data_IF_912668088241
#
_entry.id   IF_912668088241
#
_cell.length_a   1.000
_cell.length_b   1.000
_cell.length_c   1.000
_cell.angle_alpha   90.00
_cell.angle_beta   90.00
_cell.angle_gamma   90.00
#
_symmetry.space_group_name_H-M   'P 1'
#
loop_
_entity.id
_entity.type
_entity.pdbx_description
1 polymer ?
#
# COMPACT_ATOMS: atom_id res chain seq x y z
N UNK A 1 -0.04 26.50 0.26
CA UNK A 1 -0.68 26.08 1.44
C UNK A 1 -0.98 27.62 2.76
N UNK A 2 -1.90 28.14 2.84
CA UNK A 2 -2.16 29.03 4.20
C UNK A 2 -1.21 28.79 5.48
N UNK A 3 -0.45 29.97 5.72
CA UNK A 3 0.84 29.42 7.28
C UNK A 3 -0.03 29.04 8.16
N UNK A 4 -1.31 28.61 8.19
CA UNK A 4 -2.24 28.47 9.46
C UNK A 4 -2.95 26.73 8.71
N UNK A 5 -2.65 25.77 7.88
CA UNK A 5 -2.97 24.94 7.66
C UNK A 5 -2.11 23.19 8.17
N UNK A 6 -2.51 22.08 8.78
CA UNK A 6 -1.56 21.76 9.44
C UNK A 6 -0.73 20.38 8.37
N UNK A 7 0.49 20.29 8.02
CA UNK A 7 1.37 19.98 7.06
C UNK A 7 0.78 18.39 7.43
N UNK A 8 0.87 17.52 8.42
CA UNK A 8 0.51 16.52 8.57
C UNK A 8 -0.64 15.88 8.05
N UNK A 9 -0.67 14.32 7.90
CA UNK A 9 -1.92 13.82 6.61
C UNK A 9 -2.20 12.46 7.30
N UNK A 10 -2.34 12.40 8.73
CA UNK A 10 -2.46 11.04 9.21
C UNK A 10 -4.10 10.35 8.64
N UNK A 11 -4.03 10.28 7.36
CA UNK A 11 -5.01 9.77 6.82
C UNK A 11 -4.72 8.92 5.23
N UNK A 12 -5.03 7.66 5.82
CA UNK A 12 -5.09 6.11 4.99
C UNK A 12 -4.87 6.68 3.60
N UNK A 13 -4.20 6.04 2.72
CA UNK A 13 -3.58 6.33 1.71
C UNK A 13 -3.22 7.73 1.02
N UNK A 14 -3.18 8.94 1.55
CA UNK A 14 -3.10 10.00 1.08
C UNK A 14 -1.75 10.49 1.25
N UNK A 15 -0.68 10.80 0.41
CA UNK A 15 1.13 10.83 0.66
C UNK A 15 1.10 11.86 1.61
N UNK A 16 2.30 11.75 2.24
CA UNK A 16 2.91 12.92 3.15
C UNK A 16 2.92 14.23 2.29
N UNK A 17 2.91 15.68 2.75
CA UNK A 17 3.45 16.83 1.75
C UNK A 17 5.59 16.08 1.57
N UNK A 18 5.67 15.43 2.77
CA UNK A 18 7.54 15.48 2.56
C UNK A 18 7.45 13.80 2.42
N UNK A 19 7.79 13.46 1.23
CA UNK A 19 8.75 12.05 1.40
C UNK A 19 9.35 11.55 1.78
N UNK A 20 9.90 10.67 2.75
CA UNK A 20 11.16 10.28 3.55
C UNK A 20 11.53 8.77 3.21
N UNK A 21 12.82 8.35 3.11
CA UNK A 21 13.36 6.86 2.83
C UNK A 21 12.79 6.39 1.63
N UNK A 22 12.66 5.07 1.72
CA UNK A 22 12.47 4.08 0.44
C UNK A 22 12.89 4.15 -0.45
N UNK A 23 14.31 5.18 -1.12
CA UNK A 23 14.91 5.51 -1.67
C UNK A 23 15.30 4.62 -2.50
N UNK A 24 15.41 3.32 -2.43
CA UNK A 24 15.94 2.22 -3.03
C UNK A 24 14.89 1.67 -3.80
N UNK A 25 13.83 1.76 -3.25
CA UNK A 25 12.35 1.04 -4.46
C UNK A 25 12.41 2.37 -5.18
N UNK A 26 12.24 3.55 -5.08
CA UNK A 26 12.17 4.49 -5.81
C UNK A 26 12.98 4.70 -6.81
N UNK A 27 13.90 5.04 -6.21
CA UNK A 27 15.29 5.07 -7.31
C UNK A 27 15.32 3.69 -8.52
N UNK A 28 15.33 2.49 -7.89
CA UNK A 28 15.02 1.13 -9.48
C UNK A 28 13.97 1.98 -10.32
N UNK A 29 13.08 2.06 -9.36
CA UNK A 29 11.93 2.29 -10.36
C UNK A 29 12.31 3.21 -11.21
N UNK A 30 12.42 4.75 -10.97
CA UNK A 30 13.01 5.49 -11.94
C UNK A 30 14.20 5.05 -12.74
N UNK A 31 15.11 4.20 -12.79
CA UNK A 31 16.01 3.81 -13.19
C UNK A 31 15.37 2.84 -14.66
N UNK A 32 14.17 2.08 -13.55
CA UNK A 32 13.38 0.63 -14.87
C UNK A 32 12.46 1.82 -15.85
N UNK A 33 11.78 3.10 -15.57
CA UNK A 33 11.23 3.31 -16.75
C UNK A 33 11.26 3.68 -17.74
N UNK A 34 12.86 4.34 -17.50
CA UNK A 34 13.70 5.10 -18.43
C UNK A 34 14.94 3.84 -19.17
N UNK A 35 14.84 2.70 -18.61
CA UNK A 35 15.49 1.18 -19.33
C UNK A 35 14.51 0.85 -20.72
N UNK A 36 15.37 0.11 -21.39
CA UNK A 36 14.62 -0.80 -21.92
C UNK A 36 13.60 -1.92 -21.94
N UNK A 37 12.60 -2.37 -22.39
CA UNK A 37 11.42 -3.03 -22.13
C UNK A 37 11.98 -4.46 -21.33
N UNK A 38 12.04 -5.27 -20.05
CA UNK A 38 12.13 -6.21 -19.67
C UNK A 38 13.10 -6.19 -18.35
N UNK A 39 13.18 -5.04 -18.15
CA UNK A 39 14.19 -4.31 -17.06
C UNK A 39 13.82 -5.16 -15.90
N UNK A 40 14.56 -5.69 -15.07
CA UNK A 40 13.96 -6.34 -13.82
C UNK A 40 13.04 -5.07 -12.46
N UNK A 41 13.69 -4.07 -12.85
CA UNK A 41 13.02 -2.70 -12.12
C UNK A 41 11.85 -2.61 -12.08
N UNK A 42 10.91 -3.11 -13.13
CA UNK A 42 10.08 -2.76 -13.99
C UNK A 42 9.02 -3.67 -13.49
N UNK A 43 9.30 -4.38 -12.65
CA UNK A 43 8.38 -5.56 -11.90
C UNK A 43 8.45 -5.35 -10.40
N UNK A 44 8.02 -5.22 -9.42
CA UNK A 44 8.18 -5.11 -8.00
C UNK A 44 7.15 -5.39 -7.25
N UNK A 45 7.66 -5.77 -6.15
CA UNK A 45 6.28 -6.64 -5.08
C UNK A 45 7.38 -5.91 -3.89
N UNK A 46 5.78 -5.49 -3.26
CA UNK A 46 5.97 -4.33 -1.90
C UNK A 46 4.95 -5.23 -0.85
N UNK A 47 6.45 -5.69 0.46
CA UNK A 47 5.50 -6.54 1.37
C UNK A 47 5.19 -5.24 2.47
N UNK A 48 4.31 -5.76 3.54
CA UNK A 48 4.96 -5.19 5.23
C UNK A 48 3.71 -4.95 5.48
N UNK A 49 3.75 -3.93 6.80
CA UNK A 49 2.30 -4.64 7.55
C UNK A 49 1.38 -3.46 7.16
N UNK A 50 0.30 -3.36 7.46
CA UNK A 50 -0.77 -2.12 7.43
C UNK A 50 -0.18 -0.99 8.07
N UNK A 51 -0.74 0.16 7.68
CA UNK A 51 -0.03 1.50 8.31
C UNK A 51 1.57 1.72 7.53
N UNK A 52 2.10 0.51 7.23
CA UNK A 52 3.13 1.09 6.80
C UNK A 52 3.88 1.95 5.86
N UNK A 53 2.77 1.92 4.62
CA UNK A 53 3.03 2.78 3.63
C UNK A 53 3.06 2.55 2.87
N UNK A 54 2.08 1.36 2.15
CA UNK A 54 2.32 0.31 1.11
C UNK A 54 1.59 1.21 0.34
N UNK A 55 0.36 1.49 0.13
CA UNK A 55 -0.19 2.32 -1.04
C UNK A 55 -0.27 3.99 -1.01
N UNK A 56 0.49 4.76 0.14
CA UNK A 56 1.54 5.70 -0.38
C UNK A 56 2.61 5.52 -0.79
N UNK A 57 3.47 4.82 -0.65
CA UNK A 57 4.41 3.85 -1.92
C UNK A 57 3.94 3.96 -3.64
N UNK A 58 3.16 3.01 -3.24
CA UNK A 58 2.44 2.72 -4.58
C UNK A 58 2.10 4.26 -5.58
N UNK A 59 1.37 5.14 -4.82
CA UNK A 59 1.15 6.38 -5.25
C UNK A 59 2.25 7.28 -5.63
N UNK A 60 3.42 7.43 -5.10
CA UNK A 60 4.44 7.91 -5.47
C UNK A 60 5.08 7.06 -7.16
N UNK A 61 4.76 5.90 -6.49
CA UNK A 61 5.75 5.18 -8.40
C UNK A 61 4.73 5.59 -9.54
N UNK A 62 3.45 5.79 -9.02
CA UNK A 62 2.29 6.17 -9.93
C UNK A 62 2.71 7.31 -10.55
N UNK A 63 2.82 8.40 -9.61
CA UNK A 63 3.50 10.34 -9.98
C UNK A 63 4.83 9.67 -10.77
N UNK A 64 5.75 8.77 -9.87
CA UNK A 64 6.95 8.75 -10.84
C UNK A 64 6.46 8.68 -12.38
N UNK A 65 5.53 7.72 -12.69
CA UNK A 65 5.54 7.12 -13.61
C UNK A 65 4.53 8.00 -14.99
N UNK A 66 3.61 8.67 -14.31
CA UNK A 66 2.89 9.33 -14.84
C UNK A 66 3.39 10.73 -15.40
N UNK A 67 4.78 11.23 -14.33
CA UNK A 67 5.66 12.64 -14.83
C UNK A 67 6.53 12.00 -16.07
N UNK A 68 6.30 11.04 -15.97
CA UNK A 68 7.44 9.96 -17.45
C UNK A 68 6.22 10.09 -18.51
N UNK A 69 4.84 10.27 -18.49
CA UNK A 69 3.69 10.07 -19.35
C UNK A 69 3.74 8.87 -19.78
N UNK A 70 4.01 7.59 -18.60
CA UNK A 70 3.20 6.37 -18.58
C UNK A 70 2.03 6.27 -18.27
N UNK A 71 1.20 5.68 -19.03
CA UNK A 71 -0.21 5.40 -18.52
C UNK A 71 -0.65 4.19 -16.97
N UNK A 72 -0.84 4.90 -16.31
CA UNK A 72 -1.37 3.91 -14.91
C UNK A 72 -2.33 3.20 -15.04
N UNK A 73 -2.35 2.04 -15.03
CA UNK A 73 -3.77 1.16 -14.73
C UNK A 73 -3.94 0.38 -13.12
N UNK A 74 -4.87 1.27 -12.38
CA UNK A 74 -5.14 0.35 -10.89
C UNK A 74 -6.04 -0.42 -10.91
N UNK A 75 -5.53 -1.36 -10.10
CA UNK A 75 -6.17 -2.96 -10.49
C UNK A 75 -7.00 -2.95 -8.59
N UNK A 76 -7.61 -2.34 -8.07
CA UNK A 76 -8.39 -2.96 -7.18
C UNK A 76 -8.84 -4.41 -6.90
N UNK A 77 -7.76 -4.76 -5.67
CA UNK A 77 -8.48 -6.03 -4.99
C UNK A 77 -9.92 -6.30 -4.76
N UNK A 78 -10.57 -5.55 -4.65
CA UNK A 78 -11.82 -5.00 -4.32
C UNK A 78 -12.71 -5.67 -5.59
N UNK A 79 -12.87 -5.87 -6.56
CA UNK A 79 -13.84 -6.13 -8.33
C UNK A 79 -13.26 -6.67 -8.61
N UNK A 80 -14.25 -7.06 -9.29
CA UNK A 80 -14.08 -8.06 -10.75
C UNK A 80 -12.52 -7.32 -11.54
N UNK A 81 -11.58 -7.57 -11.19
CA UNK A 81 -10.30 -6.37 -11.62
C UNK A 81 -10.41 -6.61 -13.15
N UNK A 82 -9.98 -7.72 -13.69
CA UNK A 82 -10.09 -7.89 -15.54
C UNK A 82 -10.52 -7.69 -16.07
N UNK A 83 -12.21 -7.44 -15.41
CA UNK A 83 -13.69 -7.39 -16.14
C UNK A 83 -13.30 -5.92 -16.40
N UNK A 84 -13.23 -5.13 -14.75
CA UNK A 84 -13.06 -3.44 -14.83
C UNK A 84 -12.42 -3.10 -15.81
N UNK A 85 -10.64 -3.40 -16.00
CA UNK A 85 -9.77 -2.98 -16.80
C UNK A 85 -10.28 -3.25 -18.43
N UNK A 86 -11.12 -4.61 -18.37
CA UNK A 86 -11.26 -5.24 -19.97
C UNK A 86 -12.52 -4.32 -20.50
N UNK A 87 -13.47 -3.66 -19.76
CA UNK A 87 -15.15 -3.45 -20.25
C UNK A 87 -14.82 -1.88 -19.75
N UNK A 88 -14.09 -1.07 -18.66
CA UNK A 88 -14.63 -0.09 -18.53
C UNK A 88 -12.62 1.02 -18.60
N UNK A 89 -11.86 0.51 -17.65
CA UNK A 89 -10.97 1.53 -17.42
C UNK A 89 -9.60 1.90 -18.79
N UNK A 90 -9.51 0.48 -19.47
CA UNK A 90 -8.54 0.80 -21.17
C UNK A 90 -9.43 1.42 -21.88
N UNK A 91 -10.74 0.90 -22.23
CA UNK A 91 -11.33 2.05 -22.96
C UNK A 91 -11.78 2.96 -22.92
N UNK A 92 -11.47 3.46 -21.78
CA UNK A 92 -12.32 4.69 -21.56
C UNK A 92 -10.74 5.54 -21.98
N UNK A 93 -9.65 4.88 -21.53
CA UNK A 93 -8.69 5.62 -21.81
C UNK A 93 -8.28 5.84 -23.03
N UNK A 94 -8.06 4.42 -24.00
CA UNK A 94 -8.17 4.41 -25.52
C UNK A 94 -9.06 5.96 -25.89
N UNK A 95 -10.22 5.96 -25.86
CA UNK A 95 -11.29 6.80 -26.40
C UNK A 95 -10.88 8.17 -25.93
N UNK A 96 -10.14 8.73 -25.00
CA UNK A 96 -9.09 9.71 -24.52
C UNK A 96 -7.97 10.10 -25.42
N UNK A 97 -7.13 9.19 -25.55
CA UNK A 97 -5.69 9.31 -26.38
C UNK A 97 -6.05 9.54 -28.12
N UNK A 98 -7.28 8.49 -28.65
CA UNK A 98 -7.81 8.49 -29.72
C UNK A 98 -9.16 8.51 -30.25
N UNK A 99 -9.38 9.38 -29.76
CA UNK A 99 -11.53 9.97 -29.58
C UNK A 99 -11.71 10.00 -31.12
N UNK A 100 -13.14 8.26 -31.07
CA UNK A 100 -13.55 7.97 -32.29
C UNK A 100 -13.98 9.14 -33.23
N UNK A 101 -13.61 9.11 -34.57
CA UNK A 101 -13.82 10.34 -35.25
C UNK A 101 -15.79 10.15 -35.39
N UNK A 102 -16.19 10.68 -34.76
CA UNK A 102 -17.66 10.67 -34.54
C UNK A 102 -18.48 11.67 -36.02
N UNK A 103 -17.51 12.32 -35.78
CA UNK A 103 -18.02 13.07 -37.76
C UNK A 103 -18.28 12.37 -39.07
N UNK A 104 -18.37 11.00 -38.75
CA UNK A 104 -18.61 9.94 -39.91
C UNK A 104 -20.03 9.53 -39.76
N UNK A 105 -20.60 9.80 -38.65
CA UNK A 105 -22.03 9.03 -39.16
C UNK A 105 -23.21 9.73 -39.15
N UNK A 106 -22.97 11.57 -39.68
CA UNK A 106 -24.10 12.41 -39.99
C UNK A 106 -24.58 12.37 -41.48
N UNK A 107 -24.09 11.97 -42.07
CA UNK A 107 -24.62 11.86 -43.86
C UNK A 107 -25.61 10.70 -44.11
N UNK A 108 -26.93 11.29 -43.43
CA UNK A 108 -28.10 10.74 -43.93
C UNK A 108 -28.89 11.74 -44.98
N UNK A 109 -29.26 11.22 -45.85
CA UNK A 109 -29.36 12.95 -46.91
C UNK A 109 -30.78 13.60 -46.68
N UNK A 110 -30.50 14.56 -47.13
CA UNK A 110 -31.83 15.40 -47.34
C UNK A 110 -32.22 15.09 -49.35
N UNK A 111 -33.67 14.89 -48.82
CA UNK A 111 -34.07 14.20 -50.07
C UNK A 111 -33.73 13.62 -51.23
N UNK A 112 -34.68 12.43 -51.46
CA UNK A 112 -34.94 11.54 -52.89
C UNK A 112 -33.70 10.59 -53.01
N UNK A 113 -34.47 9.37 -53.37
CA UNK A 113 -33.54 8.27 -53.93
C UNK A 113 -32.31 7.69 -53.39
N UNK A 114 -32.18 6.97 -53.25
CA UNK A 114 -30.73 5.59 -52.87
C UNK A 114 -30.79 4.60 -51.05
N UNK A 115 -31.81 3.93 -51.26
CA UNK A 115 -31.31 3.35 -49.50
C UNK A 115 -30.16 2.55 -50.12
N UNK A 116 -29.01 2.58 -49.75
CA UNK A 116 -27.68 1.72 -49.96
C UNK A 116 -28.26 0.67 -48.42
N UNK A 117 -28.20 0.06 -48.00
CA UNK A 117 -28.27 -0.89 -46.71
C UNK A 117 -26.85 -1.23 -46.41
N UNK A 118 -26.28 -0.67 -45.71
CA UNK A 118 -25.22 -1.41 -44.55
C UNK A 118 -25.50 -2.24 -44.44
N UNK A 119 -25.56 -3.66 -44.77
CA UNK A 119 -25.39 -4.55 -44.04
C UNK A 119 -24.51 -4.55 -43.48
N UNK A 120 -24.74 -4.08 -42.02
CA UNK A 120 -23.53 -4.29 -40.97
C UNK A 120 -23.53 -5.75 -40.72
N UNK A 121 -22.73 -6.41 -41.52
CA UNK A 121 -21.98 -7.84 -41.08
C UNK A 121 -22.08 -7.61 -39.65
N UNK A 122 -22.58 -8.22 -38.68
CA UNK A 122 -22.61 -8.68 -37.48
C UNK A 122 -21.81 -9.89 -37.22
N UNK A 123 -20.34 -9.55 -37.62
CA UNK A 123 -19.17 -10.48 -37.38
C UNK A 123 -19.67 -10.98 -35.77
N UNK A 124 -19.34 -11.96 -35.10
CA UNK A 124 -19.44 -12.84 -33.74
C UNK A 124 -18.79 -11.41 -33.06
N UNK A 125 -19.08 -10.54 -32.37
CA UNK A 125 -17.99 -9.43 -31.50
C UNK A 125 -16.85 -9.95 -30.93
N UNK A 126 -16.03 -10.01 -31.49
CA UNK A 126 -14.55 -10.51 -30.63
C UNK A 126 -14.88 -10.06 -29.36
N UNK A 127 -15.02 -11.10 -28.20
CA UNK A 127 -14.85 -10.97 -26.51
C UNK A 127 -13.56 -10.25 -26.45
N UNK A 128 -13.11 -9.40 -25.81
CA UNK A 128 -11.85 -8.31 -25.72
C UNK A 128 -11.45 -8.75 -24.56
N UNK A 129 -10.18 -9.70 -24.52
CA UNK A 129 -9.51 -9.58 -23.52
C UNK A 129 -8.52 -8.70 -22.45
N UNK A 130 -8.02 -8.94 -21.35
CA UNK A 130 -7.09 -8.44 -21.11
C UNK A 130 -5.98 -7.88 -21.60
N UNK A 131 -5.33 -8.83 -22.42
CA UNK A 131 -3.94 -9.01 -23.55
C UNK A 131 -4.86 -8.37 -24.95
N UNK A 132 -5.52 -8.29 -25.97
CA UNK A 132 -5.72 -7.72 -26.79
C UNK A 132 -6.30 -5.71 -26.11
N UNK A 133 -6.55 -5.58 -25.40
CA UNK A 133 -7.73 -4.45 -24.70
C UNK A 133 -5.59 -3.88 -23.93
N UNK A 134 -4.69 -4.40 -23.81
CA UNK A 134 -3.56 -3.80 -23.46
C UNK A 134 -2.98 -3.49 -24.53
N UNK A 135 -2.79 -4.30 -25.83
CA UNK A 135 -1.93 -4.19 -26.34
C UNK A 135 -2.71 -3.53 -27.48
N UNK A 136 -4.30 -3.13 -28.03
CA UNK A 136 -4.35 -2.02 -27.75
C UNK A 136 -4.22 -0.94 -27.78
N UNK A 137 -3.90 -0.47 -26.44
CA UNK A 137 -4.06 0.69 -25.56
C UNK A 137 -1.95 1.07 -25.93
N UNK A 138 -1.64 0.22 -25.83
CA UNK A 138 0.06 -0.14 -25.93
C UNK A 138 0.61 0.69 -27.34
N UNK A 139 -0.22 0.12 -28.31
CA UNK A 139 -0.11 0.91 -29.53
C UNK A 139 -0.17 2.32 -30.20
N UNK A 140 -1.11 2.87 -28.91
CA UNK A 140 -1.47 4.12 -29.18
C UNK A 140 -0.10 5.28 -28.44
N UNK A 141 1.18 4.32 -27.73
CA UNK A 141 1.69 4.72 -27.18
C UNK A 141 3.03 5.40 -27.91
N UNK A 142 4.02 6.30 -27.95
CA UNK A 142 5.07 6.32 -28.53
C UNK A 142 6.30 6.46 -27.13
N UNK A 143 6.93 5.67 -27.19
CA UNK A 143 8.28 6.10 -26.04
C UNK A 143 8.07 6.19 -24.84
N UNK A 144 6.54 5.58 -24.39
CA UNK A 144 6.38 5.23 -23.23
C UNK A 144 5.81 4.33 -23.09
N UNK A 145 5.10 3.45 -21.85
CA UNK A 145 4.52 2.23 -21.60
C UNK A 145 3.05 2.41 -20.69
N UNK A 146 2.73 1.27 -20.07
CA UNK A 146 1.80 0.67 -19.17
C UNK A 146 2.22 0.56 -18.12
N UNK A 147 1.99 0.97 -16.73
CA UNK A 147 1.99 0.35 -15.39
C UNK A 147 1.15 -0.05 -14.66
N UNK A 148 1.13 -1.49 -14.34
CA UNK A 148 -0.32 -1.92 -13.91
C UNK A 148 0.09 -1.98 -12.21
N UNK A 149 -0.69 -1.04 -11.81
CA UNK A 149 -0.05 -1.37 -10.41
C UNK A 149 -1.57 -2.21 -9.17
N UNK A 150 -1.17 -3.22 -8.52
CA UNK A 150 -2.60 -4.09 -7.54
C UNK A 150 -1.79 -3.71 -6.17
N UNK A 151 -2.75 -2.99 -5.53
CA UNK A 151 -2.86 -2.95 -4.01
C UNK A 151 -3.41 -3.61 -3.12
N UNK A 152 -3.28 -4.15 -2.02
CA UNK A 152 -3.53 -5.12 -0.97
C UNK A 152 -3.97 -6.81 -1.77
N UNK A 153 -3.17 -7.34 -2.39
CA UNK A 153 -3.19 -8.18 -3.56
C UNK A 153 -3.57 -9.43 -2.70
N UNK A 154 -3.89 -9.68 -1.03
CA UNK A 154 -4.51 -10.52 -0.36
C UNK A 154 -6.29 -10.40 -0.53
N UNK A 155 -6.58 -9.48 -1.06
CA UNK A 155 -8.43 -8.66 -0.99
C UNK A 155 -8.27 -9.57 -2.50
N UNK A 156 -7.70 -9.63 -3.48
CA UNK A 156 -7.54 -9.97 -5.24
C UNK A 156 -7.98 -11.14 -5.36
N UNK A 157 -9.12 -11.46 -6.42
CA UNK A 157 -9.12 -13.39 -6.90
C UNK A 157 -7.78 -13.57 -7.52
N UNK A 158 -7.86 -15.37 -7.05
CA UNK A 158 -6.37 -15.86 -7.83
C UNK A 158 -6.76 -15.54 -9.70
N UNK A 159 -7.72 -15.96 -9.91
CA UNK A 159 -7.53 -16.35 -11.00
C UNK A 159 -7.72 -14.70 -11.60
N UNK A 160 -8.15 -13.61 -11.27
CA UNK A 160 -7.90 -12.35 -12.08
C UNK A 160 -6.16 -12.30 -11.83
N UNK A 161 -5.17 -12.47 -10.49
CA UNK A 161 -3.98 -12.30 -10.34
C UNK A 161 -3.59 -13.30 -11.33
N UNK A 162 -3.75 -14.17 -11.92
CA UNK A 162 -3.08 -15.37 -12.56
C UNK A 162 -3.56 -14.58 -13.88
N UNK A 163 -4.47 -14.58 -14.86
CA UNK A 163 -4.87 -13.11 -15.64
C UNK A 163 -4.04 -12.22 -15.69
N UNK A 164 -3.73 -11.65 -15.16
CA UNK A 164 -2.95 -10.06 -14.93
C UNK A 164 -2.06 -10.54 -15.12
N UNK A 165 -1.14 -11.51 -14.46
CA UNK A 165 0.64 -11.96 -14.46
C UNK A 165 0.53 -12.65 -15.43
N UNK A 166 -0.10 -13.78 -16.50
CA UNK A 166 0.16 -14.25 -17.61
C UNK A 166 -0.13 -13.08 -18.31
N UNK A 167 -0.78 -12.55 -18.73
CA UNK A 167 -0.83 -11.71 -19.82
C UNK A 167 0.15 -10.38 -20.03
N UNK A 168 0.65 -9.87 -18.68
CA UNK A 168 1.65 -9.31 -18.21
C UNK A 168 3.05 -10.34 -18.79
N UNK A 169 3.38 -10.83 -18.50
CA UNK A 169 4.85 -11.98 -18.64
C UNK A 169 4.56 -12.00 -20.77
N UNK A 170 3.59 -12.22 -21.44
CA UNK A 170 3.29 -11.81 -22.38
C UNK A 170 3.66 -11.14 -23.28
N UNK A 171 3.16 -9.97 -22.49
CA UNK A 171 4.01 -8.78 -23.20
C UNK A 171 5.23 -8.30 -22.92
N UNK A 172 5.68 -8.31 -21.65
CA UNK A 172 7.71 -8.36 -21.57
C UNK A 172 7.61 -9.56 -22.59
N UNK A 173 7.17 -10.32 -22.98
CA UNK A 173 7.88 -11.42 -23.61
C UNK A 173 8.13 -10.80 -25.68
N UNK A 174 7.35 -10.10 -25.65
CA UNK A 174 7.16 -9.33 -26.71
C UNK A 174 7.79 -8.48 -26.95
N UNK A 175 8.53 -7.46 -26.11
CA UNK A 175 9.54 -6.50 -25.68
C UNK A 175 8.40 -5.25 -25.53
N UNK A 176 6.80 -5.58 -25.17
CA UNK A 176 6.64 -4.35 -25.15
C UNK A 176 6.83 -3.31 -23.53
N UNK A 177 6.48 -1.66 -23.76
CA UNK A 177 6.43 -1.14 -22.50
C UNK A 177 5.41 -1.28 -21.54
N UNK A 178 5.71 -2.53 -20.73
CA UNK A 178 4.98 -2.61 -19.97
C UNK A 178 5.48 -2.77 -18.55
N UNK A 179 5.24 -2.05 -16.96
CA UNK A 179 5.80 -2.19 -16.04
C UNK A 179 4.75 -2.83 -14.77
N UNK A 180 5.27 -3.86 -13.83
CA UNK A 180 3.70 -4.02 -12.82
C UNK A 180 4.67 -3.61 -11.54
N UNK A 181 3.68 -2.66 -10.50
CA UNK A 181 4.06 -2.92 -9.09
C UNK A 181 2.90 -3.70 -8.21
N UNK A 182 3.17 -4.54 -7.34
CA UNK A 182 2.08 -5.52 -6.54
C UNK A 182 2.45 -5.25 -5.55
N UNK A 183 1.28 -5.15 -4.27
CA UNK A 183 1.66 -4.18 -2.86
C UNK A 183 0.59 -5.53 -1.99
N UNK A 184 0.86 -5.91 -1.01
CA UNK A 184 -0.18 -6.39 0.14
C UNK A 184 0.90 -6.67 1.47
N UNK A 185 -0.12 -7.77 2.22
CA UNK A 185 0.77 -8.08 3.59
C UNK A 185 1.88 -9.17 2.33
N UNK A 186 2.43 -9.88 3.79
CA UNK A 186 3.72 -10.76 3.55
C UNK A 186 3.01 -12.03 2.77
N UNK A 187 1.50 -12.41 3.75
CA UNK A 187 0.67 -14.25 3.24
C UNK A 187 0.33 -13.84 1.55
N UNK A 188 0.18 -12.16 1.30
CA UNK A 188 -1.05 -11.97 0.33
C UNK A 188 -0.01 -12.12 -0.82
N UNK A 189 1.57 -11.92 -0.74
CA UNK A 189 2.39 -11.65 -1.64
C UNK A 189 2.64 -12.71 -2.04
N UNK A 190 3.27 -13.92 -0.83
CA UNK A 190 3.43 -15.59 -0.77
C UNK A 190 2.14 -15.99 -1.94
N UNK A 191 1.47 -15.65 -1.60
CA UNK A 191 -0.08 -16.36 -2.33
C UNK A 191 -0.12 -16.19 -3.47
N UNK A 192 0.25 -14.84 -3.94
CA UNK A 192 0.16 -14.45 -5.37
C UNK A 192 1.56 -15.25 -5.77
N UNK A 193 2.65 -15.59 -5.53
CA UNK A 193 4.25 -15.87 -5.89
C UNK A 193 3.44 -17.60 -6.05
N UNK A 194 2.66 -17.86 -4.94
CA UNK A 194 2.42 -19.66 -4.90
C UNK A 194 1.69 -19.89 -6.15
N UNK A 195 0.81 -18.83 -6.62
CA UNK A 195 -0.45 -19.14 -7.85
C UNK A 195 0.18 -19.78 -9.32
N UNK A 196 -0.59 -20.74 -9.94
CA UNK A 196 -0.35 -21.36 -11.33
C UNK A 196 0.44 -20.36 -12.17
N UNK A 197 1.12 -20.62 -13.05
CA UNK A 197 1.86 -19.56 -13.98
C UNK A 197 1.97 -18.17 -13.67
N UNK A 198 2.40 -17.89 -12.52
CA UNK A 198 2.89 -16.87 -11.62
C UNK A 198 4.12 -16.73 -11.87
N UNK A 199 4.87 -18.11 -11.57
CA UNK A 199 6.39 -18.15 -11.16
C UNK A 199 7.74 -17.03 -11.85
N UNK A 200 7.16 -16.84 -12.76
CA UNK A 200 8.05 -15.70 -13.49
C UNK A 200 8.48 -14.36 -12.26
N UNK A 201 7.21 -14.16 -11.62
CA UNK A 201 7.21 -12.55 -11.12
C UNK A 201 7.97 -13.19 -9.09
N UNK A 202 8.40 -14.10 -9.10
CA UNK A 202 9.36 -15.00 -8.11
C UNK A 202 10.83 -14.20 -8.57
N UNK A 203 11.09 -14.01 -9.96
CA UNK A 203 12.39 -13.05 -10.03
C UNK A 203 12.18 -11.52 -10.07
N UNK A 204 10.98 -11.37 -9.52
CA UNK A 204 10.32 -9.69 -9.28
C UNK A 204 11.39 -9.01 -8.44
N UNK A 205 11.84 -7.64 -8.27
CA UNK A 205 12.96 -7.19 -6.84
C UNK A 205 11.27 -7.12 -6.14
N UNK A 206 12.36 -7.58 -4.78
CA UNK A 206 10.64 -7.64 -4.09
C UNK A 206 11.68 -6.92 -2.47
N UNK A 207 10.57 -5.61 -2.15
CA UNK A 207 10.59 -4.78 -0.64
C UNK A 207 9.68 -4.81 -0.22
N UNK A 208 10.49 -5.60 1.21
CA UNK A 208 9.71 -5.58 2.80
C UNK A 208 9.81 -4.18 3.12
N UNK A 209 8.98 -3.49 3.62
CA UNK A 209 8.93 -2.71 4.35
C UNK A 209 8.94 -2.32 5.82
N UNK A 210 10.01 -2.07 6.40
CA UNK A 210 9.91 -1.91 8.04
C UNK A 210 9.30 -0.37 8.36
N UNK A 211 9.61 -0.17 9.25
CA UNK A 211 9.71 0.98 10.15
C UNK A 211 10.46 2.35 9.75
N UNK A 212 10.29 3.14 9.50
CA UNK A 212 11.30 4.59 9.00
C UNK A 212 12.26 4.38 10.24
N UNK A 213 13.98 4.70 9.64
CA UNK A 213 14.81 4.70 10.70
C UNK A 213 14.55 6.09 11.56
N UNK A 214 15.41 5.90 13.07
CA UNK A 214 15.32 7.04 13.79
C UNK A 214 15.66 8.45 12.96
N UNK A 215 16.40 8.77 12.33
CA UNK A 215 16.72 9.53 10.90
C UNK A 215 15.94 10.00 10.30
N UNK A 216 15.24 9.00 9.47
CA UNK A 216 14.12 9.25 8.92
C UNK A 216 13.24 9.59 9.37
N UNK A 217 12.67 9.23 10.05
CA UNK A 217 11.43 9.83 11.13
C UNK A 217 11.64 11.12 11.91
N UNK A 218 13.32 11.59 12.39
CA UNK A 218 13.36 12.89 12.51
C UNK A 218 13.12 13.96 11.51
N UNK A 219 13.89 13.68 10.02
CA UNK A 219 13.52 14.20 9.00
C UNK A 219 11.76 14.29 8.20
N UNK A 220 11.23 13.73 8.88
CA UNK A 220 9.77 13.31 8.52
C UNK A 220 9.04 14.41 9.23
N UNK A 221 9.41 14.76 10.35
CA UNK A 221 8.79 15.37 11.77
C UNK A 221 9.19 17.24 11.19
N UNK A 222 11.07 17.25 11.19
CA UNK A 222 11.29 18.67 10.40
C UNK A 222 11.23 18.99 9.29
N UNK A 223 10.98 18.52 8.47
CA UNK A 223 10.78 18.71 6.91
C UNK A 223 9.13 19.11 7.17
N UNK A 224 8.17 18.26 7.28
CA UNK A 224 6.64 18.35 7.06
C UNK A 224 6.29 19.82 8.03
N UNK A 225 6.54 20.02 8.99
CA UNK A 225 6.49 20.75 10.22
C UNK A 225 7.12 22.27 9.46
N UNK A 226 7.98 22.54 8.49
CA UNK A 226 8.60 23.48 7.85
C UNK A 226 7.67 24.35 6.87
N UNK A 227 7.15 23.52 6.83
CA UNK A 227 6.21 23.46 5.10
C UNK A 227 4.66 25.04 6.14
N UNK A 228 4.63 24.32 7.19
CA UNK A 228 3.41 25.34 7.75
C UNK A 228 3.97 26.38 8.53
N UNK A 229 5.40 26.74 8.80
CA UNK A 229 5.93 27.97 9.66
C UNK A 229 5.63 27.55 10.85
N UNK A 230 5.07 26.81 11.40
CA UNK A 230 5.89 26.20 12.99
C UNK A 230 6.69 24.99 13.12
N UNK A 231 7.80 25.07 13.90
CA UNK A 231 8.88 24.40 13.28
C UNK A 231 9.08 23.45 14.98
N UNK A 232 9.31 22.05 14.98
CA UNK A 232 9.32 21.54 16.15
C UNK A 232 11.00 21.71 16.71
N UNK A 233 10.92 22.05 17.90
CA UNK A 233 12.13 21.66 18.94
C UNK A 233 13.36 20.52 18.66
N UNK A 234 14.16 20.63 18.81
CA UNK A 234 15.46 19.47 18.95
C UNK A 234 14.85 18.16 20.25
N UNK A 235 14.25 18.96 21.37
CA UNK A 235 13.79 17.87 21.90
C UNK A 235 12.14 17.49 21.31
N UNK A 236 11.43 18.25 21.39
CA UNK A 236 10.21 17.92 20.48
C UNK A 236 10.17 16.61 19.77
N UNK A 237 11.25 16.84 18.67
CA UNK A 237 11.33 15.92 17.34
C UNK A 237 12.07 14.71 18.07
N UNK A 238 13.37 14.85 19.27
CA UNK A 238 13.64 13.17 19.54
C UNK A 238 12.25 12.60 20.55
N UNK A 239 11.22 13.47 21.09
CA UNK A 239 10.02 12.70 22.10
C UNK A 239 9.10 12.21 20.99
N UNK A 240 9.12 13.07 19.73
CA UNK A 240 8.03 12.54 19.07
C UNK A 240 8.62 11.06 17.99
N UNK A 241 10.13 11.46 17.72
CA UNK A 241 10.78 9.56 17.16
C UNK A 241 10.12 8.99 18.00
N UNK A 242 10.81 8.75 19.11
CA UNK A 242 10.67 7.82 20.05
C UNK A 242 9.08 7.48 20.31
N UNK A 243 8.15 8.38 21.00
CA UNK A 243 6.41 8.36 20.55
C UNK A 243 6.01 6.96 19.35
N UNK A 244 6.83 8.01 18.12
CA UNK A 244 6.16 7.25 17.01
C UNK A 244 7.07 5.91 16.62
N UNK A 245 7.76 5.18 17.02
CA UNK A 245 8.50 4.54 17.19
C UNK A 245 8.63 3.87 15.45
N UNK A 246 8.90 4.82 14.46
CA UNK A 246 9.17 5.25 13.33
C UNK A 246 8.01 4.40 12.46
N UNK A 247 7.20 4.29 13.00
CA UNK A 247 5.47 3.72 12.17
C UNK A 247 5.00 4.69 11.48
N UNK A 248 5.30 4.60 10.35
CA UNK A 248 4.64 5.96 9.41
C UNK A 248 3.56 6.77 9.32
N UNK A 249 2.30 6.04 10.00
CA UNK A 249 0.64 6.85 10.53
C UNK A 249 0.94 6.98 11.51
N UNK A 250 2.30 6.40 12.61
CA UNK A 250 2.12 7.16 13.70
C UNK A 250 3.07 8.41 13.91
N UNK A 251 3.78 8.46 12.66
CA UNK A 251 4.43 10.26 12.13
C UNK A 251 3.77 10.89 12.21
N UNK A 252 2.92 10.65 10.85
CA UNK A 252 1.92 11.69 10.57
C UNK A 252 0.60 12.24 12.09
N UNK A 253 0.41 11.05 12.87
CA UNK A 253 -0.26 11.47 13.93
C UNK A 253 0.14 11.93 14.49
N UNK A 254 1.28 11.66 15.42
CA UNK A 254 2.14 12.17 16.50
C UNK A 254 2.45 13.90 15.84
N UNK A 255 2.93 14.04 14.43
CA UNK A 255 2.73 15.54 14.21
C UNK A 255 1.68 16.09 13.95
N UNK A 256 0.44 15.62 13.30
CA UNK A 256 -0.92 16.67 13.55
C UNK A 256 -1.10 17.03 14.56
N UNK A 257 -1.57 16.05 15.43
CA UNK A 257 -1.70 16.29 16.95
C UNK A 257 -0.97 17.17 17.60
N UNK A 258 0.12 17.09 17.66
CA UNK A 258 1.19 18.19 18.20
C UNK A 258 1.11 19.55 17.79
N UNK A 259 1.26 19.45 16.35
CA UNK A 259 1.27 20.59 15.65
C UNK A 259 -0.16 21.67 15.64
N UNK A 260 -1.35 20.49 15.73
CA UNK A 260 -2.66 21.62 16.09
C UNK A 260 -2.58 21.87 17.26
N UNK A 261 -2.24 21.05 18.17
CA UNK A 261 -1.47 21.50 20.06
C UNK A 261 -1.37 23.21 20.06
N UNK A 262 -0.20 22.87 19.60
CA UNK A 262 1.02 24.28 19.84
C UNK A 262 0.16 25.27 18.67
N UNK A 263 -0.08 25.22 18.01
CA UNK A 263 -1.36 26.17 16.92
C UNK A 263 -2.24 26.84 17.95
N UNK A 264 -2.98 25.82 18.69
CA UNK A 264 -3.97 26.61 19.13
C UNK A 264 -3.96 27.20 20.17
N UNK A 265 -2.91 26.83 21.21
CA UNK A 265 -2.10 27.86 22.07
C UNK A 265 -1.24 29.13 22.05
N UNK A 266 -1.27 29.38 20.64
CA UNK A 266 -0.72 30.23 20.04
C UNK A 266 0.90 30.20 20.01
N UNK A 267 1.66 29.16 20.05
CA UNK A 267 2.98 29.04 20.18
C UNK A 267 3.59 29.07 18.57
N UNK A 268 4.91 29.62 18.98
CA UNK A 268 5.58 29.82 17.85
C UNK A 268 6.66 28.67 17.24
N UNK A 269 6.61 27.43 18.46
CA UNK A 269 6.92 26.07 17.98
C UNK A 269 6.76 25.15 18.51
N UNK A 270 7.00 23.92 18.32
CA UNK A 270 6.09 22.34 19.19
C UNK A 270 7.17 22.37 20.22
N UNK A 271 6.81 22.23 20.64
CA UNK A 271 7.61 22.01 21.95
C UNK A 271 7.46 20.49 22.37
N UNK A 272 8.23 20.02 23.41
CA UNK A 272 8.30 18.43 24.26
C UNK A 272 6.87 18.23 25.17
N UNK A 273 6.36 19.61 25.43
CA UNK A 273 5.07 19.43 26.31
C UNK A 273 3.98 19.17 25.28
N UNK A 274 4.19 19.28 24.29
CA UNK A 274 2.97 19.30 22.99
C UNK A 274 3.02 17.88 22.72
N UNK A 275 3.97 17.59 22.19
CA UNK A 275 4.20 15.72 22.35
C UNK A 275 3.72 15.12 23.37
N UNK A 276 4.28 15.05 24.49
CA UNK A 276 3.79 14.70 25.66
C UNK A 276 2.14 14.74 25.84
N UNK A 277 1.90 15.73 25.75
CA UNK A 277 0.58 15.89 25.75
C UNK A 277 -0.62 15.41 24.62
N UNK A 278 0.02 15.00 23.58
CA UNK A 278 -0.81 14.17 22.86
C UNK A 278 -0.33 12.79 22.56
N UNK A 279 0.43 12.21 23.76
CA UNK A 279 0.66 10.47 23.51
C UNK A 279 -0.70 9.89 23.78
N UNK A 280 -1.02 10.00 24.49
CA UNK A 280 -2.23 9.36 24.98
C UNK A 280 -3.54 9.45 24.02
N UNK A 281 -3.77 10.37 23.42
CA UNK A 281 -4.49 9.91 22.04
C UNK A 281 -4.43 9.96 20.98
N UNK A 282 -2.72 9.99 20.62
CA UNK A 282 -2.07 9.22 19.16
C UNK A 282 -1.98 7.48 19.20
N UNK A 283 -1.89 7.28 21.12
CA UNK A 283 -1.73 5.75 20.96
C UNK A 283 -3.12 4.97 20.95
N UNK A 284 -4.04 5.98 21.83
CA UNK A 284 -5.67 5.68 21.21
C UNK A 284 -6.57 5.37 19.85
N UNK A 285 -5.80 6.81 19.62
CA UNK A 285 -6.36 6.69 17.58
C UNK A 285 -5.58 5.39 16.90
N UNK A 286 -4.20 4.99 17.03
CA UNK A 286 -4.10 3.79 16.71
C UNK A 286 -4.78 2.87 17.11
N UNK A 287 -5.14 2.76 18.35
CA UNK A 287 -5.86 1.77 18.86
C UNK A 287 -6.81 1.27 17.83
N UNK A 288 -7.88 2.91 18.12
CA UNK A 288 -9.09 2.31 17.31
C UNK A 288 -8.98 2.16 15.30
N UNK A 289 -7.82 2.94 14.49
CA UNK A 289 -8.24 2.96 13.33
C UNK A 289 -6.92 1.70 12.66
N UNK A 290 -6.21 1.05 14.09
CA UNK A 290 -4.97 0.18 13.16
C UNK A 290 -5.25 -0.98 13.97
N UNK A 291 -4.88 -1.03 15.27
CA UNK A 291 -5.45 -2.40 16.16
C UNK A 291 -6.32 -3.29 16.16
N UNK A 292 -7.51 -1.97 16.23
CA UNK A 292 -8.89 -2.96 16.25
C UNK A 292 -9.38 -3.27 14.95
N UNK A 293 -9.38 -3.23 13.69
CA UNK A 293 -9.42 -3.39 12.42
C UNK A 293 -8.43 -4.74 12.19
N UNK A 294 -7.18 -4.54 12.24
CA UNK A 294 -6.10 -6.03 12.47
C UNK A 294 -6.45 -6.77 13.36
N UNK A 295 -7.12 -6.72 14.43
CA UNK A 295 -7.11 -7.77 15.18
C UNK A 295 -8.74 -8.08 15.66
N UNK A 296 -9.70 -7.65 14.73
CA UNK A 296 -11.02 -8.15 14.77
C UNK A 296 -11.65 -9.43 14.61
N UNK A 297 -11.18 -9.48 13.36
CA UNK A 297 -11.57 -10.91 12.54
C UNK A 297 -10.20 -12.31 13.33
N UNK A 298 -9.25 -11.95 14.23
CA UNK A 298 -8.73 -12.98 14.58
C UNK A 298 -9.36 -14.41 14.76
N UNK A 299 -9.06 -15.53 15.14
CA UNK A 299 -9.28 -16.85 15.39
C UNK A 299 -9.14 -17.02 16.95
N UNK A 300 -9.88 -17.69 17.72
CA UNK A 300 -9.70 -17.38 19.39
C UNK A 300 -8.21 -17.65 19.79
N UNK A 301 -7.63 -18.86 18.73
CA UNK A 301 -6.14 -19.20 19.36
C UNK A 301 -5.08 -18.16 19.22
N UNK A 302 -5.52 -17.36 17.65
CA UNK A 302 -4.28 -16.53 17.28
C UNK A 302 -4.31 -14.93 18.65
N UNK A 303 -6.00 -14.65 18.76
CA UNK A 303 -5.90 -13.67 20.19
C UNK A 303 -5.34 -14.05 21.36
N UNK A 304 -6.12 -15.73 21.37
CA UNK A 304 -5.24 -15.88 23.11
C UNK A 304 -3.31 -16.24 22.64
N UNK A 305 -2.77 -15.86 21.62
CA UNK A 305 -1.44 -15.62 21.60
C UNK A 305 -1.14 -14.30 22.13
N UNK A 306 -1.88 -13.84 21.22
CA UNK A 306 -1.44 -12.14 21.08
C UNK A 306 -1.64 -11.86 22.48
N UNK A 307 -2.80 -12.19 23.24
CA UNK A 307 -3.02 -11.56 24.42
C UNK A 307 -1.59 -12.55 25.57
N UNK A 308 -1.43 -13.58 25.84
CA UNK A 308 -0.23 -13.93 26.48
C UNK A 308 0.70 -13.71 25.94
N UNK A 309 1.51 -13.34 24.67
CA UNK A 309 2.30 -12.30 24.07
C UNK A 309 2.36 -11.18 24.98
N UNK A 310 1.67 -10.18 25.45
CA UNK A 310 1.61 -9.10 25.70
C UNK A 310 1.79 -9.13 27.27
N UNK A 311 1.02 -10.35 28.07
CA UNK A 311 1.22 -10.37 29.59
C UNK A 311 2.56 -10.55 29.47
N UNK A 312 3.51 -11.13 28.90
CA UNK A 312 4.73 -11.51 29.10
C UNK A 312 5.95 -11.29 28.27
N UNK A 313 5.66 -9.76 27.97
CA UNK A 313 6.67 -8.83 27.26
C UNK A 313 7.12 -7.94 28.17
N UNK A 314 8.62 -8.20 27.62
CA UNK A 314 9.48 -7.32 28.48
C UNK A 314 10.56 -6.69 27.47
N UNK A 315 10.90 -5.04 27.50
CA UNK A 315 11.66 -4.36 26.84
C UNK A 315 11.31 -4.36 25.17
N UNK A 316 9.97 -4.51 24.84
CA UNK A 316 9.35 -4.98 23.62
C UNK A 316 9.22 -6.06 22.80
N UNK A 317 10.02 -7.09 23.71
CA UNK A 317 10.19 -8.31 23.10
C UNK A 317 9.38 -9.55 24.06
N UNK A 318 8.85 -10.86 23.53
CA UNK A 318 8.41 -11.91 24.12
C UNK A 318 9.03 -13.36 24.17
N UNK A 319 9.55 -13.85 25.17
CA UNK A 319 9.97 -15.46 24.67
C UNK A 319 9.13 -16.67 24.16
N UNK A 320 8.79 -17.12 22.94
CA UNK A 320 8.03 -18.20 22.96
C UNK A 320 7.90 -19.42 24.02
N UNK A 321 8.84 -19.38 24.66
CA UNK A 321 8.53 -20.28 25.73
C UNK A 321 7.92 -20.11 27.12
N UNK A 322 8.10 -18.56 26.93
CA UNK A 322 6.73 -17.86 28.41
C UNK A 322 5.92 -17.39 27.97
N UNK A 323 5.43 -17.48 26.25
CA UNK A 323 3.82 -17.24 25.95
C UNK A 323 3.45 -18.81 26.33
N UNK A 324 4.06 -19.53 25.92
CA UNK A 324 3.65 -20.86 26.15
C UNK A 324 3.40 -21.19 27.42
N UNK A 325 3.94 -21.09 27.79
CA UNK A 325 4.34 -21.52 29.73
C UNK A 325 3.10 -20.72 30.14
N UNK A 326 2.67 -19.25 29.58
CA UNK A 326 1.80 -18.74 30.20
C UNK A 326 0.51 -19.24 29.77
N UNK A 327 0.49 -19.97 28.76
CA UNK A 327 -1.16 -20.74 28.42
C UNK A 327 -1.05 -22.06 28.78
N UNK A 328 -0.64 -22.80 29.65
CA UNK A 328 -0.01 -24.18 29.90
C UNK A 328 -0.10 -25.26 28.37
N UNK A 329 0.74 -24.34 27.96
CA UNK A 329 1.00 -25.47 26.81
C UNK A 329 2.55 -25.39 26.31
N UNK A 330 2.62 -26.08 25.13
CA UNK A 330 4.31 -26.49 24.57
C UNK A 330 4.02 -25.53 23.38
N UNK A 331 5.61 -25.10 23.94
CA UNK A 331 6.02 -24.24 21.98
C UNK A 331 5.34 -25.19 20.73
N UNK A 332 5.71 -26.61 20.46
CA UNK A 332 5.27 -26.93 19.29
C UNK A 332 3.99 -27.17 18.94
N UNK A 333 3.05 -26.84 20.13
CA UNK A 333 1.46 -27.13 19.83
C UNK A 333 1.34 -25.39 19.65
N UNK A 334 2.20 -24.33 19.67
CA UNK A 334 2.04 -23.09 19.19
C UNK A 334 2.66 -22.54 17.90
N UNK A 335 3.45 -23.44 17.21
CA UNK A 335 4.51 -23.28 16.21
C UNK A 335 2.99 -22.98 14.54
N UNK A 336 2.02 -23.55 14.91
CA UNK A 336 0.74 -23.02 13.49
C UNK A 336 0.73 -21.94 13.92
N UNK A 337 0.13 -21.50 14.96
CA UNK A 337 -0.43 -20.16 15.82
C UNK A 337 0.47 -19.00 14.98
N UNK A 338 1.68 -19.67 15.61
CA UNK A 338 3.11 -18.41 15.56
C UNK A 338 3.04 -18.32 13.95
N UNK A 339 2.67 -18.98 13.49
CA UNK A 339 3.23 -19.11 11.59
C UNK A 339 2.22 -18.13 11.17
N UNK A 340 1.10 -18.30 11.01
CA UNK A 340 -0.15 -17.65 10.78
C UNK A 340 -0.06 -15.87 11.45
N UNK A 341 0.41 -15.89 12.48
CA UNK A 341 0.21 -14.86 12.70
C UNK A 341 1.49 -13.92 12.09
N UNK A 342 2.56 -14.44 11.59
CA UNK A 342 3.76 -13.72 11.35
C UNK A 342 3.51 -13.82 9.66
N UNK A 343 2.48 -14.54 9.45
CA UNK A 343 1.76 -14.03 7.96
C UNK A 343 1.17 -13.33 7.82
N UNK A 344 0.32 -13.01 8.76
CA UNK A 344 -0.84 -11.82 8.70
C UNK A 344 0.29 -10.70 9.28
N UNK A 345 1.34 -10.66 9.61
CA UNK A 345 2.05 -9.66 9.80
C UNK A 345 1.99 -8.68 11.59
N UNK A 346 1.22 -9.72 12.14
CA UNK A 346 0.87 -9.11 13.62
C UNK A 346 2.06 -9.32 14.68
N UNK A 347 2.46 -10.18 14.34
CA UNK A 347 4.54 -10.75 14.68
C UNK A 347 5.51 -11.16 14.13
N UNK A 348 7.06 -10.59 14.51
CA UNK A 348 7.74 -11.20 14.05
C UNK A 348 8.50 -11.44 14.69
N UNK A 349 9.69 -12.56 14.38
CA UNK A 349 10.77 -13.30 14.99
C UNK A 349 12.20 -11.69 14.79
N UNK A 350 12.52 -11.64 16.22
CA UNK A 350 13.88 -11.01 16.17
C UNK A 350 14.99 -11.79 16.63
N UNK A 351 15.04 -12.33 17.40
CA UNK A 351 16.04 -13.56 17.43
C UNK A 351 15.41 -15.08 17.69
N UNK A 352 16.39 -15.96 18.10
CA UNK A 352 16.19 -17.49 18.16
C UNK A 352 14.96 -17.30 19.54
N UNK A 353 13.61 -17.75 19.00
CA UNK A 353 12.74 -17.72 20.03
C UNK A 353 12.10 -16.59 20.37
N UNK A 354 12.60 -15.29 20.64
CA UNK A 354 11.93 -14.13 21.01
C UNK A 354 11.16 -13.65 19.36
N UNK A 355 10.27 -13.22 19.68
CA UNK A 355 9.16 -12.41 18.74
C UNK A 355 8.48 -10.50 19.31
N UNK A 356 8.66 -9.95 18.54
CA UNK A 356 7.91 -8.79 18.83
C UNK A 356 6.56 -8.57 17.90
N UNK A 357 5.90 -7.19 18.28
CA UNK A 357 4.61 -6.84 17.71
C UNK A 357 5.63 -6.01 16.41
N UNK A 358 4.53 -6.03 15.57
CA UNK A 358 4.80 -5.59 14.52
C UNK A 358 4.52 -3.91 14.24
N UNK A 359 3.34 -4.03 14.70
CA UNK A 359 2.60 -2.58 14.65
C UNK A 359 2.73 -1.99 16.59
N UNK A 360 3.59 -1.04 16.27
CA UNK A 360 3.82 -0.33 17.98
C UNK A 360 2.62 0.20 18.49
N UNK A 361 2.98 -0.39 20.17
CA UNK A 361 1.58 -0.30 21.26
C UNK A 361 0.58 -1.10 20.77
N UNK A 362 1.01 -2.51 20.44
CA UNK A 362 -0.35 -3.39 20.06
C UNK A 362 -0.08 -4.32 21.50
N UNK A 363 1.02 -3.98 22.64
CA UNK A 363 0.87 -4.80 24.05
C UNK A 363 -0.11 -3.87 24.53
N UNK A 364 -0.13 -2.76 24.87
CA UNK A 364 -0.77 -2.18 25.31
C UNK A 364 -2.09 -1.91 24.66
N UNK A 365 -2.54 -2.13 23.53
CA UNK A 365 -3.86 -2.06 23.13
C UNK A 365 -4.50 -3.70 23.78
N UNK A 366 -3.85 -4.57 23.78
CA UNK A 366 -4.41 -6.37 24.15
C UNK A 366 -4.34 -6.11 25.72
N UNK A 367 -3.45 -5.52 26.61
CA UNK A 367 -3.91 -4.85 27.76
C UNK A 367 -5.03 -3.89 28.21
N UNK A 368 -5.19 -3.15 27.42
CA UNK A 368 -6.27 -1.69 27.71
C UNK A 368 -7.98 -2.29 27.07
N UNK A 369 -7.38 -3.21 26.45
CA UNK A 369 -9.12 -3.36 25.75
C UNK A 369 -9.82 -5.00 26.24
N UNK A 370 -11.18 -4.65 26.10
CA UNK A 370 -11.84 -6.42 26.19
C UNK A 370 -11.81 -7.51 25.03
N UNK A 371 -12.13 -8.34 25.17
CA UNK A 371 -12.31 -9.63 23.74
C UNK A 371 -13.32 -9.05 22.44
N UNK A 372 -13.48 -7.57 22.28
CA UNK A 372 -14.09 -6.94 21.68
C UNK A 372 -13.20 -5.52 20.88
N UNK A 373 -11.94 -5.62 21.52
CA UNK A 373 -11.05 -4.54 21.27
C UNK A 373 -12.15 -3.33 21.74
N UNK A 374 -13.05 -2.86 22.94
CA UNK A 374 -13.72 -1.70 23.67
C UNK A 374 -12.93 -1.19 24.82
N UNK A 375 -12.78 -0.28 25.22
CA UNK A 375 -12.14 0.56 26.05
C UNK A 375 -13.20 0.76 26.86
N UNK A 376 -12.90 0.55 28.40
CA UNK A 376 -14.05 1.00 29.51
C UNK A 376 -14.25 2.98 29.53
#
# INVERSE_FOLDING_TARGET
MSPHENPFRPTFGVPPLFWVGRTAVLDTFRAALDSQPGSPGRSLIISGARGIGKTVLLNELEDIASSRGWITLRASGRSSLVEELVDTTIPRIIDKLAPADKSKVNRVGIGGLATIGIQHNTEEAYKPTLNTRLRELLGLLKGTGVLLTIDEVQDADAEDLTSLAVTYQDLVRDELDVAIVAAGLPQGVNRLLDLPGVTFLRRAQKFVLGPLSPANAKVAFTETAAQSGLEFTEDAVAAAVRLSRGYPYMVQLVGSLAWGKAQREGGSRIEEGDVAAVSAEAISVLGAQVHQPATLALPPAQRLFLEAMSAVMENGTAEIKNIAAHQDRTVRSLSATRQRLIDADLIEPTAHGQLQFVIPYMEAYFTATDSLGRID
#
